data_IF_713271103420
#
_entry.id   IF_713271103420
#
_cell.length_a   1.000
_cell.length_b   1.000
_cell.length_c   1.000
_cell.angle_alpha   90.00
_cell.angle_beta   90.00
_cell.angle_gamma   90.00
#
_symmetry.space_group_name_H-M   'P 1'
#
loop_
_entity.id
_entity.type
_entity.pdbx_description
1 polymer ?
#
# COMPACT_ATOMS: atom_id res chain seq x y z
N UNK A 1 37.36 6.64 -2.61
CA UNK A 1 36.50 7.30 -3.08
C UNK A 1 35.47 6.51 -4.10
N UNK A 2 36.18 5.65 -4.93
CA UNK A 2 35.58 5.03 -5.90
C UNK A 2 35.16 3.39 -4.98
N UNK A 3 35.50 3.27 -4.15
CA UNK A 3 35.19 1.98 -3.70
C UNK A 3 34.30 2.56 -2.56
N UNK A 4 33.98 3.59 -1.94
CA UNK A 4 32.86 4.01 -0.99
C UNK A 4 31.44 4.06 -2.31
N UNK A 5 31.98 4.85 -3.35
CA UNK A 5 30.75 4.85 -4.52
C UNK A 5 30.21 3.80 -4.46
N UNK A 6 31.04 2.81 -5.06
CA UNK A 6 30.24 1.00 -5.18
C UNK A 6 29.83 0.39 -4.10
N UNK A 7 30.25 0.56 -3.06
CA UNK A 7 29.16 0.32 -1.58
C UNK A 7 27.95 0.90 -1.85
N UNK A 8 28.10 2.21 -2.07
CA UNK A 8 26.81 2.61 -2.06
C UNK A 8 25.79 2.93 -3.08
N UNK A 9 26.59 2.30 -4.32
CA UNK A 9 25.76 1.92 -5.64
C UNK A 9 25.14 0.53 -5.43
N UNK A 10 25.79 -0.32 -4.79
CA UNK A 10 24.86 -1.66 -4.42
C UNK A 10 24.11 -1.90 -3.07
N UNK A 11 23.98 -0.86 -2.47
CA UNK A 11 23.37 -0.65 -1.37
C UNK A 11 21.71 -0.25 -1.91
N UNK A 12 21.90 0.82 -3.15
CA UNK A 12 20.79 1.36 -3.49
C UNK A 12 20.59 0.61 -4.75
N UNK A 13 20.86 -0.45 -5.37
CA UNK A 13 20.56 -1.03 -6.09
C UNK A 13 19.83 -2.25 -5.59
N UNK A 14 20.16 -2.78 -4.31
CA UNK A 14 19.75 -3.96 -3.55
C UNK A 14 17.94 -3.46 -2.85
N UNK A 15 18.23 -1.98 -2.85
CA UNK A 15 16.97 -1.44 -2.28
C UNK A 15 15.73 -1.19 -3.69
N UNK A 16 16.30 -0.71 -4.57
CA UNK A 16 15.62 -0.73 -5.90
C UNK A 16 15.17 -1.72 -6.70
N UNK A 17 15.62 -3.02 -6.53
CA UNK A 17 15.00 -4.16 -6.87
C UNK A 17 13.62 -3.72 -6.25
N UNK A 18 13.08 -3.83 -5.11
CA UNK A 18 12.26 -3.80 -4.43
C UNK A 18 10.94 -2.53 -4.91
N UNK A 19 11.64 -1.19 -5.48
CA UNK A 19 10.52 -0.34 -5.45
C UNK A 19 10.13 -0.34 -7.42
N UNK A 20 11.19 -1.37 -7.88
CA UNK A 20 10.46 -1.93 -9.11
C UNK A 20 9.47 -2.98 -9.62
N UNK A 21 9.02 -4.02 -8.78
CA UNK A 21 8.85 -4.77 -9.09
C UNK A 21 6.98 -5.41 -8.77
N UNK A 22 6.37 -5.37 -9.91
CA UNK A 22 5.02 -5.77 -10.17
C UNK A 22 4.29 -6.26 -9.35
N UNK A 23 4.81 -7.37 -8.69
CA UNK A 23 4.40 -8.82 -7.82
C UNK A 23 4.91 -8.28 -6.40
N UNK A 24 4.87 -8.05 -4.88
CA UNK A 24 5.13 -8.28 -3.96
C UNK A 24 4.82 -9.56 -3.21
N UNK A 25 5.97 -10.30 -2.59
CA UNK A 25 5.38 -10.66 -1.63
C UNK A 25 4.74 -10.52 0.00
N UNK A 26 4.47 -11.48 0.64
CA UNK A 26 4.38 -10.99 2.48
C UNK A 26 5.18 -9.87 2.72
N UNK A 27 6.81 -10.03 2.87
CA UNK A 27 7.71 -9.68 3.63
C UNK A 27 7.74 -7.75 2.56
N UNK A 28 7.58 -8.50 1.45
CA UNK A 28 7.86 -7.01 -0.05
C UNK A 28 6.57 -5.79 0.74
N UNK A 29 5.56 -6.50 0.63
CA UNK A 29 4.29 -5.97 1.06
C UNK A 29 4.16 -5.09 2.09
N UNK A 30 4.54 -5.81 3.17
CA UNK A 30 4.60 -5.34 4.91
C UNK A 30 5.69 -4.24 4.66
N UNK A 31 6.60 -4.16 3.94
CA UNK A 31 7.53 -3.25 3.89
C UNK A 31 7.14 -1.55 3.29
N UNK A 32 6.75 -2.32 2.30
CA UNK A 32 6.40 -1.17 1.34
C UNK A 32 4.85 -0.24 2.13
N UNK A 33 3.84 -0.90 2.34
CA UNK A 33 3.15 -0.52 3.38
C UNK A 33 3.56 0.44 4.42
N UNK A 34 4.39 -0.13 4.95
CA UNK A 34 5.43 0.42 6.32
C UNK A 34 4.35 -0.19 7.29
N UNK A 35 4.04 -1.45 7.32
CA UNK A 35 3.28 -1.96 8.37
C UNK A 35 3.95 -3.62 9.33
N UNK A 36 3.86 -4.07 9.80
CA UNK A 36 3.89 -5.13 11.02
C UNK A 36 3.79 -6.55 9.74
N UNK A 37 4.40 -7.31 9.28
CA UNK A 37 3.52 -8.94 8.74
C UNK A 37 2.22 -9.56 9.30
N UNK A 38 2.54 -9.00 11.02
CA UNK A 38 1.59 -9.87 11.56
C UNK A 38 -0.41 -9.03 11.43
N UNK A 39 0.30 -7.39 10.99
CA UNK A 39 -0.87 -7.24 10.41
C UNK A 39 -1.46 -7.23 9.18
N UNK A 40 -0.29 -6.95 8.23
CA UNK A 40 -1.01 -7.62 6.99
C UNK A 40 -1.13 -9.26 6.95
N UNK A 41 -0.95 -10.01 7.33
CA UNK A 41 -1.70 -11.56 7.67
C UNK A 41 -3.36 -11.24 8.39
N UNK A 42 -3.30 -10.35 9.13
CA UNK A 42 -4.88 -9.99 9.44
C UNK A 42 -5.61 -9.70 8.99
N UNK A 43 -5.37 -8.87 8.25
CA UNK A 43 -5.80 -8.26 6.18
C UNK A 43 -5.83 -9.09 5.50
N UNK A 44 -5.22 -9.94 5.14
CA UNK A 44 -5.38 -10.78 3.96
C UNK A 44 -6.68 -12.21 4.83
N UNK A 45 -6.69 -12.31 6.26
CA UNK A 45 -7.29 -13.40 6.84
C UNK A 45 -8.55 -13.20 6.96
N UNK A 46 -8.74 -11.94 6.69
CA UNK A 46 -10.25 -11.00 6.72
C UNK A 46 -10.58 -10.38 5.26
N UNK A 47 -9.87 -10.84 4.45
CA UNK A 47 -10.09 -10.20 2.91
C UNK A 47 -10.10 -9.00 3.20
N UNK A 48 -9.75 -8.15 3.88
CA UNK A 48 -9.98 -6.84 3.51
C UNK A 48 -8.81 -6.43 2.44
N UNK A 49 -7.33 -6.60 2.27
CA UNK A 49 -6.78 -6.30 1.29
C UNK A 49 -6.39 -7.38 -0.07
N UNK A 50 -6.40 -7.19 -1.43
CA UNK A 50 -6.59 -7.39 -2.56
C UNK A 50 -5.13 -8.04 -2.69
N UNK A 51 -5.70 -9.70 -2.49
CA UNK A 51 -4.29 -10.89 -2.93
C UNK A 51 -4.47 -12.08 -3.19
N UNK A 52 -3.22 -12.53 -3.86
CA UNK A 52 -2.87 -13.76 -4.78
C UNK A 52 -2.62 -14.87 -4.12
N UNK A 53 -2.88 -15.70 -4.16
CA UNK A 53 -2.59 -17.33 -3.97
C UNK A 53 -2.67 -18.57 -4.76
N UNK A 54 -1.19 -18.40 -5.73
CA UNK A 54 -1.44 -19.20 -6.81
C UNK A 54 -1.38 -20.77 -6.39
N UNK A 55 -0.63 -20.66 -5.34
CA UNK A 55 -0.32 -22.07 -4.89
C UNK A 55 -1.38 -22.07 -3.38
N UNK A 56 -1.51 -21.63 -3.04
CA UNK A 56 -2.12 -21.73 -1.85
C UNK A 56 -1.73 -21.40 -0.12
N UNK A 57 -0.10 -21.80 -0.36
CA UNK A 57 0.90 -22.01 0.68
C UNK A 57 1.79 -20.04 0.89
N UNK A 58 1.60 -19.30 0.13
CA UNK A 58 2.01 -18.06 -0.46
C UNK A 58 0.99 -16.83 -0.65
N UNK A 59 0.83 -15.85 -0.42
CA UNK A 59 0.57 -14.41 -0.69
C UNK A 59 1.40 -13.72 -1.58
N UNK A 60 0.71 -13.05 -2.71
CA UNK A 60 1.55 -12.08 -3.54
C UNK A 60 0.54 -10.71 -3.96
N UNK A 61 1.00 -10.08 -3.44
CA UNK A 61 0.26 -8.60 -4.08
C UNK A 61 0.47 -8.03 -5.34
N UNK A 62 -0.63 -7.58 -6.04
CA UNK A 62 -0.30 -6.60 -7.06
C UNK A 62 -0.17 -5.09 -6.77
N UNK A 63 1.21 -4.58 -7.14
CA UNK A 63 1.05 -3.31 -6.39
C UNK A 63 0.45 -2.10 -6.94
N UNK A 64 -0.28 -2.21 -8.18
CA UNK A 64 -0.82 -1.17 -8.81
C UNK A 64 -2.31 -1.54 -7.48
N UNK A 65 -2.79 -3.14 -7.61
CA UNK A 65 -3.84 -2.86 -6.74
C UNK A 65 -3.57 -2.52 -5.47
N UNK A 66 -2.54 -2.42 -5.13
CA UNK A 66 -2.00 -2.40 -3.59
C UNK A 66 -2.42 -0.87 -3.25
N UNK A 67 -1.85 -0.27 -3.94
CA UNK A 67 -1.90 1.22 -4.60
C UNK A 67 -3.22 1.57 -4.40
N UNK A 68 -3.81 1.48 -5.37
CA UNK A 68 -5.60 1.69 -5.53
C UNK A 68 -6.22 1.47 -4.16
N UNK A 69 -5.86 0.66 -3.70
CA UNK A 69 -6.89 -0.42 -2.18
C UNK A 69 -5.70 1.04 -1.22
N UNK A 70 -4.60 1.18 -1.13
CA UNK A 70 -4.39 2.09 0.21
C UNK A 70 -4.64 3.60 -0.23
N UNK A 71 -5.45 4.05 -1.36
CA UNK A 71 -5.81 5.24 -1.65
C UNK A 71 -7.54 5.10 -1.70
N UNK A 72 -8.16 4.34 -1.93
CA UNK A 72 -9.65 3.96 -1.70
C UNK A 72 -9.92 4.45 -0.52
N UNK A 73 -9.88 4.31 0.43
CA UNK A 73 -10.39 5.09 2.50
C UNK A 73 -10.41 6.59 2.42
N UNK A 74 -10.11 7.52 1.40
CA UNK A 74 -10.04 8.64 2.08
C UNK A 74 -11.18 9.26 2.60
N UNK A 75 -10.39 10.14 3.61
CA UNK A 75 -11.20 10.85 4.47
C UNK A 75 -11.44 12.53 3.79
N UNK A 76 -12.81 12.66 3.85
CA UNK A 76 -12.94 14.33 3.80
C UNK A 76 -13.09 14.71 4.99
N UNK A 77 -12.21 16.13 3.92
CA UNK A 77 -12.04 17.17 5.35
C UNK A 77 -13.22 18.17 6.02
N UNK A 78 -12.60 18.77 6.94
CA UNK A 78 -14.17 19.21 7.72
C UNK A 78 -14.31 19.93 6.58
N UNK A 79 -13.88 20.88 6.18
CA UNK A 79 -14.40 21.65 4.97
C UNK A 79 -15.32 20.84 4.17
N UNK A 80 -14.96 20.03 3.25
CA UNK A 80 -15.67 18.96 2.86
C UNK A 80 -17.15 18.32 3.26
N UNK A 81 -16.74 17.99 4.88
CA UNK A 81 -18.54 17.86 5.72
C UNK A 81 -19.07 18.77 5.63
N UNK A 82 -18.37 20.30 6.14
CA UNK A 82 -19.43 21.17 6.14
C UNK A 82 -19.85 21.70 4.79
N UNK A 83 -19.68 21.39 3.84
CA UNK A 83 -20.45 22.18 2.32
C UNK A 83 -21.17 20.89 2.10
N UNK A 84 -20.74 19.39 2.31
CA UNK A 84 -22.02 19.16 2.32
C UNK A 84 -23.37 18.88 2.70
N UNK A 85 -22.92 19.39 4.30
CA UNK A 85 -24.04 19.20 5.37
C UNK A 85 -24.84 20.43 4.83
N UNK A 86 -24.19 21.92 4.40
CA UNK A 86 -24.85 23.04 3.76
C UNK A 86 -25.37 22.94 2.44
N UNK A 87 -24.83 22.20 1.64
CA UNK A 87 -25.67 21.78 0.09
C UNK A 87 -27.05 20.51 0.62
N UNK A 88 -26.71 19.83 1.75
CA UNK A 88 -28.24 19.04 2.13
C UNK A 88 -28.89 19.67 2.44
N UNK A 89 -28.62 20.71 3.61
CA UNK A 89 -29.84 21.73 4.15
C UNK A 89 -30.36 22.83 2.72
N UNK A 90 -29.95 23.13 2.32
CA UNK A 90 -30.25 24.19 1.02
C UNK A 90 -31.47 23.28 -0.07
N UNK A 91 -31.18 21.46 -0.43
CA UNK A 91 -31.85 20.88 -1.44
C UNK A 91 -32.98 20.39 -0.31
N UNK A 92 -33.52 20.61 1.12
CA UNK A 92 -34.54 20.09 1.76
C UNK A 92 -35.59 21.46 2.05
N UNK A 93 -35.44 22.35 1.51
CA UNK A 93 -36.12 23.63 1.71
C UNK A 93 -36.81 23.51 0.40
#
# INVERSE_FOLDING_TARGET
MTEQMREVADLITANTIFTTKAVLTSDEAAQYMGISKSYLYKLTMRGEIPHYKPMGKMCYFNRAELEEWLQSNRVATAAEIADRANQYCMKRK
#
